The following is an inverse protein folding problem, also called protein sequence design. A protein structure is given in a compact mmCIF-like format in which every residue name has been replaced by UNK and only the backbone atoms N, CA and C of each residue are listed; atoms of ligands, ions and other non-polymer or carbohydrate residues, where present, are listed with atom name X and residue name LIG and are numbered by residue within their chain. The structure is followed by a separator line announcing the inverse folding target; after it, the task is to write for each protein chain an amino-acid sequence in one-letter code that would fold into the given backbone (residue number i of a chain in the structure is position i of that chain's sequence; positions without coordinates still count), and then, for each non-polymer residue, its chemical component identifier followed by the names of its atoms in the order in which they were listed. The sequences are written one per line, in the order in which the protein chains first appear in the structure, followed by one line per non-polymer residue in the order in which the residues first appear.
data_IF_713704587483
#
_entry.id   IF_713704587483
#
_cell.length_a   1.000
_cell.length_b   1.000
_cell.length_c   1.000
_cell.angle_alpha   90.00
_cell.angle_beta   90.00
_cell.angle_gamma   90.00
#
_symmetry.space_group_name_H-M   'P 1'
#
loop_
_entity.id
_entity.type
_entity.pdbx_description
1 polymer ?
#
# COMPACT_ATOMS: atom_id res chain seq x y z
N UNK A 1 -19.09 -14.37 -61.12
CA UNK A 1 -19.68 -14.83 -59.39
C UNK A 1 -18.48 -14.49 -58.23
N UNK A 2 -18.22 -13.26 -57.73
CA UNK A 2 -16.81 -13.15 -56.70
C UNK A 2 -17.51 -13.38 -55.85
N UNK A 3 -16.87 -14.92 -55.13
CA UNK A 3 -16.78 -14.84 -53.64
C UNK A 3 -15.44 -14.02 -52.54
N UNK A 4 -16.62 -13.11 -51.93
CA UNK A 4 -15.57 -11.95 -50.92
C UNK A 4 -15.69 -13.17 -49.33
N UNK A 5 -14.30 -13.34 -49.47
CA UNK A 5 -14.37 -14.23 -47.84
C UNK A 5 -14.18 -13.10 -46.89
N UNK A 6 -14.99 -12.50 -45.85
CA UNK A 6 -14.90 -11.54 -45.04
C UNK A 6 -14.12 -12.61 -43.87
N UNK A 7 -13.18 -12.38 -43.44
CA UNK A 7 -11.91 -12.71 -42.98
C UNK A 7 -12.47 -11.95 -41.11
N UNK A 8 -13.19 -13.05 -40.62
CA UNK A 8 -13.76 -12.10 -38.92
C UNK A 8 -12.72 -12.51 -37.86
N UNK A 9 -12.13 -11.42 -38.01
CA UNK A 9 -10.85 -11.31 -36.80
C UNK A 9 -11.71 -10.98 -35.50
N UNK A 10 -11.43 -12.42 -34.68
CA UNK A 10 -11.78 -12.03 -33.07
C UNK A 10 -10.48 -11.50 -32.63
N UNK A 11 -10.89 -10.31 -31.63
CA UNK A 11 -9.99 -9.16 -31.09
C UNK A 11 -10.48 -10.46 -29.88
N UNK A 12 -9.64 -11.35 -29.61
CA UNK A 12 -9.29 -11.88 -27.54
C UNK A 12 -8.99 -10.04 -27.14
N UNK A 13 -9.16 -9.73 -25.92
CA UNK A 13 -9.04 -8.92 -25.36
C UNK A 13 -7.73 -9.55 -24.70
N UNK A 14 -6.37 -9.38 -24.63
CA UNK A 14 -5.18 -9.68 -24.42
C UNK A 14 -5.48 -8.98 -22.80
N UNK A 15 -6.09 -10.11 -22.10
CA UNK A 15 -5.66 -9.23 -20.14
C UNK A 15 -4.73 -9.58 -19.81
N UNK A 16 -3.70 -8.57 -20.08
CA UNK A 16 -2.37 -8.45 -19.62
C UNK A 16 -2.18 -7.91 -17.55
N UNK A 17 -3.13 -9.25 -17.57
CA UNK A 17 -2.24 -9.86 -16.19
C UNK A 17 -1.38 -9.38 -15.80
N UNK A 18 -0.92 -8.81 -14.92
CA UNK A 18 0.80 -8.08 -14.30
C UNK A 18 0.95 -9.17 -14.21
N UNK A 19 2.18 -9.79 -14.53
CA UNK A 19 3.03 -11.06 -14.51
C UNK A 19 3.63 -10.80 -12.74
N UNK A 20 3.78 -9.52 -12.33
CA UNK A 20 4.62 -9.17 -11.09
C UNK A 20 3.06 -9.75 -9.48
N UNK A 21 2.34 -9.90 -10.29
CA UNK A 21 1.37 -9.74 -8.66
C UNK A 21 1.82 -11.16 -8.19
N UNK A 22 1.85 -11.87 -9.25
CA UNK A 22 2.22 -13.61 -8.25
C UNK A 22 3.15 -13.83 -7.46
N UNK A 23 4.49 -12.98 -7.79
CA UNK A 23 5.80 -13.49 -7.01
C UNK A 23 5.99 -12.67 -5.70
N UNK A 24 5.20 -11.11 -5.82
CA UNK A 24 5.65 -10.51 -4.14
C UNK A 24 3.84 -11.37 -3.28
N UNK A 25 3.12 -11.68 -3.63
CA UNK A 25 1.95 -12.48 -3.18
C UNK A 25 1.90 -13.72 -2.51
N UNK A 26 2.72 -14.39 -3.56
CA UNK A 26 2.26 -15.59 -3.19
C UNK A 26 2.24 -16.55 -1.83
N UNK A 27 3.46 -15.48 -0.73
CA UNK A 27 3.10 -16.30 0.38
C UNK A 27 2.69 -15.33 1.35
N UNK A 28 1.38 -14.69 0.77
CA UNK A 28 0.90 -13.41 1.87
C UNK A 28 -0.37 -15.09 2.28
N UNK A 29 -0.63 -14.83 3.86
CA UNK A 29 -1.77 -15.46 4.51
C UNK A 29 -2.98 -14.72 3.92
N UNK A 30 -4.59 -15.09 4.21
CA UNK A 30 -5.76 -14.73 3.56
C UNK A 30 -6.25 -13.20 4.51
N UNK A 31 -5.66 -13.01 5.27
CA UNK A 31 -6.20 -11.81 5.90
C UNK A 31 -5.06 -10.75 5.00
N UNK A 32 -3.78 -11.08 5.22
CA UNK A 32 -2.77 -10.07 4.12
C UNK A 32 -3.29 -10.05 2.79
N UNK A 33 -4.14 -11.16 2.22
CA UNK A 33 -4.53 -10.73 1.07
C UNK A 33 -5.82 -9.70 0.87
N UNK A 34 -6.26 -10.23 1.88
CA UNK A 34 -7.70 -9.14 1.87
C UNK A 34 -6.88 -7.53 2.06
N UNK A 35 -6.05 -7.20 2.92
CA UNK A 35 -6.05 -6.02 2.97
C UNK A 35 -4.78 -5.35 1.58
N UNK A 36 -4.00 -6.34 1.23
CA UNK A 36 -2.61 -5.99 0.89
C UNK A 36 -3.60 -5.84 -0.96
N UNK A 37 -3.87 -6.82 -1.66
CA UNK A 37 -4.50 -7.39 -2.36
C UNK A 37 -5.67 -6.57 -2.89
N UNK A 38 -7.00 -6.95 -2.13
CA UNK A 38 -7.88 -6.46 -2.12
C UNK A 38 -8.27 -5.27 -1.76
N UNK A 39 -7.85 -4.65 -1.09
CA UNK A 39 -7.40 -2.87 -0.50
C UNK A 39 -8.51 -3.05 0.60
N UNK A 40 -8.64 -3.57 1.32
CA UNK A 40 -8.57 -3.65 2.90
C UNK A 40 -8.48 -2.96 3.55
N UNK A 41 -9.13 -2.61 4.87
CA UNK A 41 -8.72 -1.96 6.09
C UNK A 41 -8.49 -2.57 7.47
N UNK A 42 -7.80 -2.70 7.68
CA UNK A 42 -8.14 -3.45 9.43
C UNK A 42 -9.12 -2.81 9.99
N UNK A 43 -9.42 -3.15 11.01
CA UNK A 43 -10.32 -2.66 12.42
C UNK A 43 -9.12 -1.25 12.94
N UNK A 44 -9.68 -0.27 13.44
CA UNK A 44 -8.96 0.72 14.42
C UNK A 44 -8.25 -0.10 15.72
N UNK A 45 -7.48 0.14 16.16
CA UNK A 45 -6.14 0.18 16.88
C UNK A 45 -6.07 -2.10 17.06
N UNK A 46 -6.10 -2.01 16.13
CA UNK A 46 -5.96 -3.88 15.78
C UNK A 46 -4.68 -4.58 15.42
N UNK A 47 -3.59 -3.16 15.00
CA UNK A 47 -2.39 -3.31 14.30
C UNK A 47 -1.63 -3.75 15.14
N UNK A 48 -0.50 -4.05 14.86
CA UNK A 48 0.67 -4.19 16.12
C UNK A 48 1.62 -2.96 16.27
N UNK A 49 1.64 -2.87 14.55
CA UNK A 49 2.60 -1.01 15.00
C UNK A 49 2.15 0.01 14.90
N UNK A 50 0.52 -0.01 15.68
CA UNK A 50 -0.27 1.54 15.76
C UNK A 50 0.48 1.72 17.04
N UNK A 51 1.28 1.41 18.09
CA UNK A 51 2.02 2.13 19.23
C UNK A 51 3.37 1.74 19.60
N UNK A 52 3.41 1.20 18.48
CA UNK A 52 5.12 0.38 18.10
C UNK A 52 5.87 2.00 17.61
N UNK A 53 6.99 2.85 18.48
CA UNK A 53 7.92 3.27 18.22
C UNK A 53 9.56 3.18 18.65
N UNK A 54 9.84 1.61 18.41
CA UNK A 54 11.05 1.22 17.95
C UNK A 54 11.60 1.85 17.28
N UNK A 55 13.04 1.94 16.84
CA UNK A 55 14.15 2.84 15.98
C UNK A 55 14.42 1.40 15.24
N UNK A 56 14.13 1.67 14.00
CA UNK A 56 13.70 0.80 13.19
C UNK A 56 13.58 1.43 11.36
N UNK A 57 13.14 0.83 10.24
CA UNK A 57 12.56 1.01 9.51
C UNK A 57 11.11 -0.04 8.86
N UNK A 58 10.40 0.61 8.51
CA UNK A 58 8.80 -0.44 7.84
C UNK A 58 8.74 -0.32 6.83
N UNK A 59 9.39 -2.33 6.24
CA UNK A 59 9.39 -2.29 5.12
C UNK A 59 8.00 -2.86 4.93
N UNK A 60 7.44 -2.97 3.59
CA UNK A 60 6.54 -3.63 2.64
C UNK A 60 6.07 -5.14 2.89
N UNK A 61 5.21 -5.76 3.83
CA UNK A 61 5.24 -6.76 3.83
C UNK A 61 4.95 -7.92 2.47
N UNK A 62 4.71 -7.64 1.70
CA UNK A 62 4.61 -8.23 0.23
C UNK A 62 5.94 -8.34 -0.22
N UNK A 63 6.65 -7.46 -0.31
CA UNK A 63 8.63 -6.96 -1.36
C UNK A 63 9.25 -7.07 -0.40
N UNK A 64 9.20 -6.84 0.89
CA UNK A 64 10.39 -5.96 1.77
C UNK A 64 10.78 -5.16 1.18
N UNK A 65 10.38 -4.09 0.50
CA UNK A 65 10.85 -2.92 0.12
C UNK A 65 10.25 -2.12 1.80
N UNK A 66 11.67 -0.97 1.94
CA UNK A 66 11.57 -0.20 2.67
C UNK A 66 10.69 1.19 2.67
N UNK A 67 10.22 1.22 3.51
CA UNK A 67 8.85 2.14 3.04
C UNK A 67 8.88 3.73 3.87
N UNK A 68 8.95 3.28 4.91
CA UNK A 68 9.26 4.70 6.65
C UNK A 68 10.11 3.88 7.22
N UNK A 69 10.88 5.47 8.01
CA UNK A 69 11.63 5.61 8.82
C UNK A 69 10.93 5.76 10.22
N UNK A 70 11.39 4.66 11.17
CA UNK A 70 10.65 5.18 12.64
C UNK A 70 10.62 6.14 13.03
N UNK A 71 11.70 7.67 12.55
CA UNK A 71 11.84 8.70 12.42
C UNK A 71 10.43 9.67 12.39
N UNK A 72 9.93 8.96 11.78
CA UNK A 72 8.40 9.56 10.85
C UNK A 72 7.41 9.04 10.88
N UNK A 73 7.40 8.65 12.49
CA UNK A 73 6.03 7.90 12.68
C UNK A 73 6.16 8.66 13.76
N UNK A 74 4.72 9.33 14.08
CA UNK A 74 3.89 9.43 15.30
C UNK A 74 2.89 9.83 15.79
N UNK A 75 2.45 9.52 17.20
CA UNK A 75 0.75 9.22 17.58
C UNK A 75 0.03 9.94 17.18
N UNK A 76 -0.88 9.13 16.39
CA UNK A 76 -2.15 10.04 15.15
C UNK A 76 -3.46 10.49 16.17
N UNK A 77 -3.43 9.33 17.24
CA UNK A 77 -5.08 8.64 17.75
C UNK A 77 -5.80 7.99 16.84
N UNK A 78 -5.32 8.25 15.67
CA UNK A 78 -6.49 7.61 14.27
C UNK A 78 -7.26 5.85 14.51
N UNK A 79 -6.34 5.21 15.11
CA UNK A 79 -5.89 3.73 15.48
C UNK A 79 -5.52 2.64 14.19
N UNK A 80 -4.45 3.46 13.98
CA UNK A 80 -3.54 3.11 12.71
C UNK A 80 -2.13 3.49 12.55
N UNK A 81 -1.27 3.08 12.22
CA UNK A 81 0.47 3.15 12.23
C UNK A 81 0.44 4.83 11.44
N UNK A 82 0.97 5.99 11.65
CA UNK A 82 0.42 7.04 10.68
C UNK A 82 2.71 7.80 10.74
N UNK A 83 2.35 8.17 9.54
CA UNK A 83 3.93 8.50 9.21
C UNK A 83 3.60 10.00 8.90
N UNK A 84 4.78 10.93 8.95
CA UNK A 84 4.59 12.29 8.07
C UNK A 84 5.58 12.40 7.01
N UNK A 85 6.23 11.09 6.93
CA UNK A 85 6.93 11.16 5.49
C UNK A 85 7.45 9.87 4.99
N UNK A 86 7.60 9.21 4.16
CA UNK A 86 8.20 8.21 3.24
C UNK A 86 9.79 8.34 2.64
N UNK A 87 10.13 7.13 2.75
CA UNK A 87 11.74 6.93 2.08
C UNK A 87 11.24 7.15 0.67
N UNK A 88 12.30 7.72 0.01
CA UNK A 88 12.31 8.12 -1.87
C UNK A 88 11.76 7.51 -2.38
N UNK A 89 11.02 7.40 -3.32
CA UNK A 89 10.19 6.59 -4.51
C UNK A 89 9.46 5.35 -3.89
N UNK A 90 9.38 5.44 -2.45
CA UNK A 90 9.01 4.09 -2.13
C UNK A 90 7.71 3.69 -1.90
N UNK A 91 6.70 5.08 -2.51
CA UNK A 91 5.11 4.98 -2.45
C UNK A 91 4.74 5.41 -4.07
N UNK A 92 3.72 5.45 -4.27
CA UNK A 92 3.29 5.46 -5.28
C UNK A 92 1.38 6.01 -4.70
N UNK A 93 1.17 7.36 -5.21
CA UNK A 93 -0.13 7.54 -5.05
C UNK A 93 -1.13 7.38 -6.29
N UNK A 94 -2.46 7.43 -5.52
CA UNK A 94 -3.30 6.96 -6.67
C UNK A 94 -4.84 7.34 -6.09
N UNK A 95 -5.57 8.33 -7.20
CA UNK A 95 -6.84 8.83 -6.55
C UNK A 95 -8.01 7.41 -6.55
N UNK A 96 -8.64 6.93 -5.37
CA UNK A 96 -9.88 6.82 -4.87
C UNK A 96 -10.97 7.08 -4.55
N UNK A 97 -11.66 7.14 -5.43
CA UNK A 97 -13.13 7.51 -5.37
C UNK A 97 -14.25 6.12 -4.77
N UNK A 98 -13.73 5.12 -4.11
CA UNK A 98 -14.72 4.73 -3.52
C UNK A 98 -15.76 4.79 -2.09
N UNK A 99 -16.46 4.12 -2.00
CA UNK A 99 -17.43 4.25 -1.11
C UNK A 99 -18.17 6.11 -0.79
N UNK A 100 -17.97 6.55 -2.17
CA UNK A 100 -18.63 7.72 -1.88
C UNK A 100 -17.56 8.98 -1.52
N UNK A 101 -16.35 8.57 -1.25
CA UNK A 101 -15.21 9.41 -0.50
C UNK A 101 -14.22 9.51 -1.73
N UNK A 102 -13.51 10.67 -2.20
CA UNK A 102 -12.29 11.55 -2.27
C UNK A 102 -11.37 11.12 -1.59
N UNK A 103 -10.49 9.87 -1.54
CA UNK A 103 -9.53 10.23 -1.22
C UNK A 103 -7.56 9.59 -1.78
N UNK A 104 -6.64 9.58 -0.86
CA UNK A 104 -5.60 9.21 -1.96
C UNK A 104 -4.86 8.28 -1.42
N UNK A 105 -5.06 6.68 -1.91
CA UNK A 105 -4.42 5.72 -1.94
C UNK A 105 -2.73 5.95 -2.08
N UNK A 106 -2.45 5.01 -1.20
CA UNK A 106 -0.73 4.63 -1.01
C UNK A 106 -0.66 3.09 -1.28
N UNK A 107 0.29 2.79 -2.21
CA UNK A 107 1.01 1.65 -2.78
C UNK A 107 2.22 1.31 -2.85
N UNK A 108 3.07 0.25 -2.14
CA UNK A 108 4.24 0.36 -2.35
C UNK A 108 4.57 0.44 -3.73
N UNK A 109 5.63 1.27 -3.84
CA UNK A 109 6.23 1.42 -5.73
C UNK A 109 6.73 0.58 -6.16
N UNK A 110 7.33 -0.78 -5.85
CA UNK A 110 7.63 -1.85 -6.07
C UNK A 110 6.93 -2.97 -6.90
N UNK A 111 6.18 -3.50 -5.50
CA UNK A 111 4.89 -4.05 -5.84
C UNK A 111 3.35 -3.99 -6.09
N UNK A 112 3.14 -2.86 -6.32
CA UNK A 112 1.58 -2.45 -6.14
C UNK A 112 0.72 -2.61 -4.90
N UNK A 113 1.60 -3.44 -3.62
CA UNK A 113 0.26 -3.89 -2.46
C UNK A 113 0.38 -2.67 -1.74
N UNK A 114 -1.64 -2.97 -1.71
CA UNK A 114 -2.19 -1.76 -0.61
C UNK A 114 -1.34 -0.76 0.78
N UNK A 115 -1.21 0.03 0.93
CA UNK A 115 -0.37 0.12 2.45
C UNK A 115 -1.61 1.16 3.02
N UNK A 116 -2.48 1.94 2.55
CA UNK A 116 -3.09 2.88 3.38
C UNK A 116 -3.98 4.19 2.98
N UNK A 117 -3.94 5.03 3.28
CA UNK A 117 -4.12 6.23 2.36
C UNK A 117 -3.63 7.54 3.23
N UNK A 118 -3.40 8.47 1.94
CA UNK A 118 -2.71 9.94 2.92
C UNK A 118 -3.37 10.68 2.60
N UNK A 119 -3.44 11.31 4.09
CA UNK A 119 -4.64 12.73 4.32
C UNK A 119 -3.30 14.27 4.56
N UNK A 120 -3.83 15.17 3.93
CA UNK A 120 -2.95 16.36 4.01
C UNK A 120 -3.89 17.54 4.70
N UNK A 121 -3.28 18.46 5.01
CA UNK A 121 -4.06 19.75 5.80
C UNK A 121 -4.98 19.90 7.18
N UNK A 122 -4.42 18.24 7.66
CA UNK A 122 -4.86 17.99 9.29
C UNK A 122 -4.01 18.45 10.84
N UNK A 123 -2.68 19.11 9.99
CA UNK A 123 -1.81 20.43 10.92
C UNK A 123 -1.62 18.92 12.29
N UNK A 124 -1.30 17.81 11.85
CA UNK A 124 -0.56 17.23 12.87
C UNK A 124 0.65 17.09 13.39
N UNK A 125 1.31 17.53 12.40
CA UNK A 125 3.16 17.30 12.28
C UNK A 125 3.35 19.06 11.52
N UNK A 126 4.40 19.35 11.66
CA UNK A 126 4.88 20.33 10.56
C UNK A 126 4.97 20.51 9.16
N UNK A 127 4.89 19.03 8.90
CA UNK A 127 4.96 18.71 7.35
C UNK A 127 3.82 18.29 7.03
N UNK A 128 2.76 18.34 7.60
CA UNK A 128 1.13 18.84 7.71
C UNK A 128 0.93 17.64 6.31
N UNK A 129 1.32 16.69 6.31
CA UNK A 129 0.95 14.73 5.62
C UNK A 129 0.71 13.75 6.62
N UNK A 130 0.02 13.13 6.30
CA UNK A 130 -0.60 11.88 7.12
C UNK A 130 -1.00 10.10 6.27
N UNK A 131 0.22 9.76 6.11
CA UNK A 131 0.20 8.30 5.75
C UNK A 131 -0.32 7.78 7.02
N UNK A 132 -1.21 7.48 6.74
CA UNK A 132 -2.24 6.48 7.83
C UNK A 132 -2.27 4.90 6.81
N UNK A 133 -1.16 3.93 7.56
CA UNK A 133 -1.15 2.60 7.14
C UNK A 133 -1.65 1.52 7.54
N UNK A 134 -2.02 0.07 6.90
CA UNK A 134 -2.11 -1.25 7.54
C UNK A 134 -1.30 -1.38 8.11
N UNK A 135 -1.15 -1.79 9.46
CA UNK A 135 -0.31 -2.48 10.39
C UNK A 135 0.15 -3.94 9.69
N UNK A 136 -0.73 -4.74 8.96
CA UNK A 136 -0.46 -5.98 8.61
C UNK A 136 -0.02 -5.52 6.81
N UNK A 137 0.00 -4.33 6.33
CA UNK A 137 0.75 -4.52 4.69
C UNK A 137 2.27 -4.06 5.55
N UNK A 138 2.90 -3.67 6.29
CA UNK A 138 4.14 -3.61 7.09
C UNK A 138 5.04 -4.87 8.00
N UNK A 139 5.94 -4.73 7.69
CA UNK A 139 6.78 -5.26 8.58
C UNK A 139 7.80 -4.70 9.51
N UNK A 140 8.19 -4.65 10.81
CA UNK A 140 9.45 -3.82 11.25
C UNK A 140 11.07 -4.46 11.04
N UNK A 141 11.46 -3.77 10.72
CA UNK A 141 13.13 -4.27 10.84
C UNK A 141 14.41 -3.29 12.00
N UNK A 142 14.35 -3.78 13.21
CA UNK A 142 14.75 -3.13 14.07
C UNK A 142 16.38 -2.83 13.52
N UNK A 143 16.95 -1.44 13.68
CA UNK A 143 18.45 -0.82 13.38
C UNK A 143 18.70 -1.39 14.75
N UNK A 144 20.11 -2.47 14.26
CA UNK A 144 20.91 -2.52 15.37
C UNK A 144 21.77 -1.66 15.55
N UNK A 145 21.89 -1.68 16.46
CA UNK A 145 22.93 -0.71 17.19
C UNK A 145 24.52 -1.74 17.15
N UNK A 146 25.33 -0.52 15.89
CA UNK A 146 26.61 -1.22 15.47
C UNK A 146 27.57 -0.45 16.57
#
# INVERSE_FOLDING_TARGET
MKHVLLFNFLLIPCILMSQNDTIYFKNLNDAERKIIIDKGTEPPYSGTYVDHFETGTYCCKACGTELYNSTHKFPSSCGWPSFDGEIKNAIKRKADISFGMTRTEILCAKCGGHLGHVFEGEQLTDKNVRHCVNSISLIFVEEKNR
#
